data_IF_580947150174
#
_entry.id   IF_580947150174
#
_cell.length_a   1.000
_cell.length_b   1.000
_cell.length_c   1.000
_cell.angle_alpha   90.00
_cell.angle_beta   90.00
_cell.angle_gamma   90.00
#
_symmetry.space_group_name_H-M   'P 1'
#
loop_
_entity.id
_entity.type
_entity.pdbx_description
1 polymer ?
#
# COMPACT_ATOMS: atom_id res chain seq x y z
N UNK A 1 18.54 1.35 15.74
CA UNK A 1 17.49 2.05 15.56
C UNK A 1 16.36 2.47 16.74
N UNK A 2 15.57 3.51 16.31
CA UNK A 2 14.86 3.80 17.01
C UNK A 2 13.51 3.69 16.05
N UNK A 3 12.40 2.91 16.77
CA UNK A 3 11.23 2.78 16.16
C UNK A 3 10.65 3.26 15.21
N UNK A 4 10.67 4.74 15.20
CA UNK A 4 10.32 5.33 13.57
C UNK A 4 11.41 5.35 12.73
N UNK A 5 12.32 4.86 12.76
CA UNK A 5 13.42 4.64 11.69
C UNK A 5 13.21 3.14 10.58
N UNK A 6 12.55 2.59 11.31
CA UNK A 6 12.47 1.67 11.33
C UNK A 6 10.79 1.12 10.36
N UNK A 7 9.65 1.98 10.96
CA UNK A 7 8.72 2.11 10.49
C UNK A 7 8.90 2.51 9.13
N UNK A 8 9.87 3.88 9.00
CA UNK A 8 10.12 4.18 7.27
C UNK A 8 11.01 3.23 6.13
N UNK A 9 11.62 2.60 7.25
CA UNK A 9 12.60 1.75 6.04
C UNK A 9 11.77 0.34 5.62
N UNK A 10 10.23 0.47 6.31
CA UNK A 10 9.79 -0.71 6.22
C UNK A 10 8.93 -0.37 5.42
N UNK A 11 8.93 0.96 5.10
CA UNK A 11 7.50 1.60 3.99
C UNK A 11 8.32 1.53 2.87
N UNK A 12 9.75 1.65 2.57
CA UNK A 12 10.15 2.04 1.29
C UNK A 12 10.01 0.57 0.75
N UNK A 13 10.50 -0.26 1.27
CA UNK A 13 10.31 -1.73 1.10
C UNK A 13 8.82 -2.26 0.68
N UNK A 14 7.65 -1.12 1.26
CA UNK A 14 6.36 -1.62 0.75
C UNK A 14 5.77 -0.89 -0.14
N UNK A 15 6.84 0.73 -0.47
CA UNK A 15 6.83 1.54 -1.82
C UNK A 15 7.39 0.49 -3.08
N UNK A 16 8.64 -0.25 -2.63
CA UNK A 16 9.59 -0.82 -3.95
C UNK A 16 8.82 -2.06 -3.93
N UNK A 17 8.02 -3.02 -3.11
CA UNK A 17 7.13 -3.94 -3.40
C UNK A 17 5.80 -3.87 -4.14
N UNK A 18 5.46 -2.86 -4.22
CA UNK A 18 4.35 -1.70 -4.55
C UNK A 18 4.49 -1.70 -6.07
N UNK A 19 5.28 -0.90 -6.06
CA UNK A 19 5.95 -0.45 -7.67
C UNK A 19 5.96 -1.27 -8.54
N UNK A 20 6.95 -2.45 -7.65
CA UNK A 20 7.37 -3.83 -8.42
C UNK A 20 6.12 -4.37 -9.14
N UNK A 21 4.93 -5.00 -8.17
CA UNK A 21 3.65 -5.37 -8.11
C UNK A 21 2.71 -4.77 -9.79
N UNK A 22 3.04 -3.46 -9.58
CA UNK A 22 2.46 -2.40 -10.21
C UNK A 22 2.71 -2.53 -11.70
N UNK A 23 4.02 -2.58 -11.76
CA UNK A 23 4.80 -2.52 -12.82
C UNK A 23 4.36 -3.98 -13.65
N UNK A 24 4.27 -5.08 -13.04
CA UNK A 24 4.16 -6.38 -13.64
C UNK A 24 2.92 -6.35 -13.98
N UNK A 25 2.41 -5.78 -13.54
CA UNK A 25 0.58 -5.65 -13.72
C UNK A 25 0.56 -4.89 -15.62
N UNK A 26 0.99 -3.65 -15.56
CA UNK A 26 1.24 -2.97 -16.55
C UNK A 26 1.93 -3.94 -17.85
N UNK A 27 2.71 -4.58 -17.31
CA UNK A 27 3.78 -5.46 -18.32
C UNK A 27 2.37 -6.62 -18.95
N UNK A 28 2.09 -7.15 -18.34
CA UNK A 28 1.36 -8.17 -18.32
C UNK A 28 -0.22 -7.48 -19.14
N UNK A 29 -0.50 -6.53 -19.18
CA UNK A 29 -1.81 -5.92 -19.86
C UNK A 29 -1.05 -5.64 -20.73
N UNK A 30 -0.26 -5.62 -21.47
CA UNK A 30 0.24 -5.06 -23.03
C UNK A 30 0.51 -3.80 -22.89
N UNK A 31 1.24 -3.06 -21.83
CA UNK A 31 1.72 -1.89 -22.32
C UNK A 31 0.59 -0.65 -22.54
N UNK A 32 -0.44 -0.71 -23.17
CA UNK A 32 -1.38 -0.02 -23.32
C UNK A 32 -1.76 1.30 -22.40
N UNK A 33 -0.80 1.82 -21.72
CA UNK A 33 -0.33 3.32 -21.13
C UNK A 33 -1.27 4.15 -21.89
N UNK A 34 -1.37 4.26 -22.85
CA UNK A 34 -2.18 5.56 -23.40
C UNK A 34 -3.67 5.84 -23.88
N UNK A 35 -4.57 4.28 -23.52
CA UNK A 35 -6.01 4.48 -23.34
C UNK A 35 -6.02 4.96 -21.57
N UNK A 36 -6.49 5.83 -21.72
CA UNK A 36 -6.90 6.27 -20.05
C UNK A 36 -7.94 5.17 -19.56
N UNK A 37 -8.84 4.60 -19.84
CA UNK A 37 -9.60 3.52 -19.21
C UNK A 37 -8.26 2.39 -18.68
N UNK A 38 -7.72 1.94 -19.25
CA UNK A 38 -6.56 0.98 -18.77
C UNK A 38 -6.14 1.38 -17.82
N UNK A 39 -5.05 2.68 -17.77
CA UNK A 39 -4.39 2.86 -16.88
C UNK A 39 -5.28 2.52 -15.67
N UNK A 40 -6.76 3.19 -15.37
CA UNK A 40 -7.27 3.09 -14.19
C UNK A 40 -7.74 1.66 -13.55
N UNK A 41 -7.62 1.07 -14.92
CA UNK A 41 -7.77 -0.45 -14.29
C UNK A 41 -6.69 -1.34 -13.91
N UNK A 42 -5.56 -0.84 -14.60
CA UNK A 42 -3.72 -1.29 -13.79
C UNK A 42 -3.92 -1.16 -12.27
N UNK A 43 -4.64 0.50 -12.01
CA UNK A 43 -4.15 0.99 -10.77
C UNK A 43 -4.79 0.39 -10.05
N UNK A 44 -6.08 0.17 -10.28
CA UNK A 44 -7.23 -1.04 -9.55
C UNK A 44 -6.63 -2.21 -9.53
N UNK A 45 -6.23 -2.79 -9.99
CA UNK A 45 -5.64 -4.33 -9.88
C UNK A 45 -4.61 -4.25 -9.16
N UNK A 46 -3.71 -2.97 -9.55
CA UNK A 46 -2.65 -3.25 -8.10
C UNK A 46 -3.32 -2.96 -6.97
N UNK A 47 -4.08 -2.47 -6.42
CA UNK A 47 -4.66 -2.22 -5.07
C UNK A 47 -4.81 -3.55 -4.43
N UNK A 48 -5.13 -4.77 -5.22
CA UNK A 48 -5.28 -6.15 -4.66
C UNK A 48 -3.78 -6.27 -3.98
N UNK A 49 -2.86 -6.55 -4.50
CA UNK A 49 -1.32 -6.84 -4.49
C UNK A 49 -0.73 -5.65 -3.15
N UNK A 50 -1.14 -4.67 -3.58
CA UNK A 50 -0.38 -3.37 -2.85
C UNK A 50 -1.10 -3.81 -1.13
N UNK A 51 -2.59 -3.81 -1.29
CA UNK A 51 -3.17 -4.35 0.14
C UNK A 51 -2.09 -5.33 0.84
N UNK A 52 -2.06 -6.51 0.42
CA UNK A 52 -1.48 -8.04 0.46
C UNK A 52 -0.09 -7.52 1.13
N UNK A 53 0.43 -6.57 0.34
CA UNK A 53 2.27 -6.38 0.76
C UNK A 53 2.16 -5.12 2.10
N UNK A 54 1.24 -4.52 2.20
CA UNK A 54 1.10 -3.93 3.65
C UNK A 54 0.58 -4.52 5.05
N UNK A 55 -0.80 -5.38 4.34
CA UNK A 55 -1.26 -6.29 5.19
C UNK A 55 0.06 -7.00 5.68
N UNK A 56 1.04 -8.00 4.60
CA UNK A 56 2.32 -8.83 5.21
C UNK A 56 3.26 -8.27 6.24
N UNK A 57 3.33 -6.95 5.59
CA UNK A 57 4.48 -5.56 6.33
C UNK A 57 4.05 -5.64 7.37
N UNK A 58 2.68 -5.69 7.44
CA UNK A 58 1.82 -4.97 8.91
C UNK A 58 2.11 -6.51 10.20
N UNK A 59 2.01 -7.45 9.15
CA UNK A 59 2.29 -9.04 10.40
C UNK A 59 3.67 -8.75 10.79
N UNK A 60 4.86 -8.72 9.91
CA UNK A 60 6.44 -8.76 10.25
C UNK A 60 6.55 -7.97 11.48
N UNK A 61 5.94 -6.77 11.31
CA UNK A 61 6.32 -5.68 12.13
C UNK A 61 5.44 -5.63 13.39
N UNK A 62 5.08 -7.03 13.47
CA UNK A 62 4.20 -6.65 14.84
C UNK A 62 3.27 -5.92 15.45
N UNK A 63 2.33 -5.67 14.43
CA UNK A 63 1.43 -4.23 14.40
C UNK A 63 0.37 -4.77 15.44
N UNK A 64 0.66 -3.96 16.88
CA UNK A 64 -0.47 -4.55 18.11
C UNK A 64 -1.44 -3.69 18.69
N UNK A 65 -0.98 -2.34 17.99
CA UNK A 65 -2.06 -1.36 18.05
C UNK A 65 -2.91 -0.56 17.72
N UNK A 66 -3.90 -0.19 17.51
CA UNK A 66 -4.63 1.07 16.65
C UNK A 66 -3.78 2.22 16.46
N UNK A 67 -3.15 2.97 17.44
CA UNK A 67 -2.42 3.83 17.05
C UNK A 67 -1.15 3.46 15.97
N UNK A 68 -0.49 2.39 16.28
CA UNK A 68 0.65 1.62 15.18
C UNK A 68 0.22 1.25 14.06
N UNK A 69 -1.11 0.84 13.54
CA UNK A 69 -1.63 0.43 12.67
C UNK A 69 -1.66 2.10 11.76
N UNK A 70 -2.92 2.71 12.27
CA UNK A 70 -3.12 3.94 11.88
C UNK A 70 -1.68 4.72 11.48
N UNK A 71 -0.51 4.38 12.17
CA UNK A 71 0.80 5.09 12.14
C UNK A 71 1.69 5.01 10.77
N UNK A 72 1.38 3.50 10.99
CA UNK A 72 2.06 2.68 9.79
C UNK A 72 1.72 3.20 8.21
N UNK A 73 0.31 2.85 8.18
CA UNK A 73 -0.70 3.10 7.56
C UNK A 73 -0.82 4.09 6.39
N UNK A 74 -0.46 5.27 7.64
CA UNK A 74 -0.19 6.78 6.70
C UNK A 74 1.17 6.72 6.59
N UNK A 75 2.45 6.75 7.03
CA UNK A 75 3.45 6.57 6.44
C UNK A 75 3.84 5.76 5.55
N UNK A 76 3.20 5.06 5.30
CA UNK A 76 3.58 4.02 3.86
C UNK A 76 2.62 4.80 2.94
N UNK A 77 1.45 5.00 2.86
CA UNK A 77 0.46 6.22 2.18
C UNK A 77 1.40 7.09 1.60
N UNK A 78 1.91 7.54 2.82
CA UNK A 78 2.74 9.17 2.79
C UNK A 78 4.06 8.66 1.39
N UNK A 79 5.01 7.96 1.90
CA UNK A 79 5.98 7.29 1.13
C UNK A 79 5.53 6.94 -0.04
N UNK A 80 4.46 6.27 -0.34
CA UNK A 80 3.76 5.79 -1.65
C UNK A 80 3.43 6.86 -2.75
N UNK A 81 2.96 8.12 -2.26
CA UNK A 81 2.56 9.38 -2.80
C UNK A 81 3.16 9.88 -3.32
N UNK A 82 4.71 10.04 -2.24
CA UNK A 82 6.02 10.92 -2.97
C UNK A 82 6.27 10.04 -4.03
N UNK A 83 6.12 8.44 -4.18
CA UNK A 83 7.14 7.99 -5.09
C UNK A 83 6.38 7.88 -6.17
N UNK A 84 5.18 8.08 -6.09
CA UNK A 84 3.77 7.97 -7.58
C UNK A 84 4.37 9.48 -7.58
N UNK A 85 4.19 10.66 -6.85
CA UNK A 85 4.44 11.95 -7.24
C UNK A 85 5.98 12.38 -8.16
N UNK A 86 6.97 11.45 -7.98
CA UNK A 86 8.08 11.55 -8.61
C UNK A 86 7.90 10.88 -9.68
N UNK A 87 7.74 9.72 -10.13
CA UNK A 87 7.00 9.13 -11.29
C UNK A 87 6.66 9.80 -12.60
N UNK A 88 5.36 10.50 -11.83
CA UNK A 88 4.41 10.92 -13.09
C UNK A 88 5.11 12.31 -13.05
N UNK A 89 5.96 12.68 -12.56
CA UNK A 89 6.87 14.07 -13.16
C UNK A 89 8.06 13.82 -13.68
N UNK A 90 8.65 12.64 -13.61
CA UNK A 90 9.56 12.01 -14.64
C UNK A 90 8.69 11.82 -15.80
N UNK A 91 7.74 11.15 -16.05
CA UNK A 91 7.20 11.04 -17.18
C UNK A 91 6.41 12.00 -17.64
N UNK A 92 6.33 13.05 -17.06
CA UNK A 92 5.77 14.02 -17.61
C UNK A 92 3.66 13.64 -17.45
N UNK A 93 3.40 13.27 -16.86
CA UNK A 93 1.88 12.18 -16.70
C UNK A 93 1.04 12.80 -15.33
N UNK A 94 1.48 13.96 -14.92
CA UNK A 94 0.59 14.51 -13.58
C UNK A 94 -0.87 14.45 -13.86
N UNK A 95 -1.29 15.15 -14.48
CA UNK A 95 -2.63 15.05 -15.24
C UNK A 95 -3.15 13.76 -15.27
N UNK A 96 -3.00 13.19 -15.77
CA UNK A 96 -2.76 12.04 -16.35
C UNK A 96 -2.87 10.80 -15.00
N UNK A 97 -2.21 10.89 -13.74
CA UNK A 97 -1.94 10.08 -13.09
C UNK A 97 -2.69 10.15 -11.96
N UNK A 98 -2.87 11.78 -11.43
CA UNK A 98 -3.97 12.51 -10.51
C UNK A 98 -5.64 12.40 -10.60
N UNK A 99 -5.21 12.70 -12.20
CA UNK A 99 -7.43 12.52 -12.62
C UNK A 99 -7.88 11.08 -12.07
N UNK A 100 -6.86 9.80 -11.63
CA UNK A 100 -7.33 8.46 -12.06
C UNK A 100 -7.59 8.18 -10.83
N UNK A 101 -9.00 7.48 -10.42
CA UNK A 101 -9.32 7.08 -9.26
C UNK A 101 -8.97 6.14 -8.39
N UNK A 102 -8.20 5.18 -9.59
CA UNK A 102 -7.57 4.45 -9.47
C UNK A 102 -6.06 3.91 -8.44
N UNK A 103 -5.80 5.83 -9.09
CA UNK A 103 -4.55 5.82 -7.88
C UNK A 103 -5.13 6.07 -6.40
N UNK A 104 -5.93 6.41 -6.29
CA UNK A 104 -6.76 6.43 -5.03
C UNK A 104 -7.16 5.28 -4.20
N UNK A 105 -7.59 4.53 -5.20
CA UNK A 105 -7.89 3.47 -4.60
C UNK A 105 -6.63 2.58 -3.79
N UNK A 106 -5.56 2.59 -4.85
CA UNK A 106 -3.92 2.28 -4.45
C UNK A 106 -3.71 2.71 -2.93
N UNK A 107 -3.71 4.19 -2.88
CA UNK A 107 -3.58 4.78 -1.42
C UNK A 107 -4.49 4.26 -0.62
N UNK A 108 -5.37 4.14 -0.90
CA UNK A 108 -6.35 3.48 0.25
C UNK A 108 -6.22 1.89 0.68
N UNK A 109 -5.89 1.24 -0.35
CA UNK A 109 -5.24 -0.21 0.36
C UNK A 109 -3.89 -0.51 0.87
N UNK A 110 -3.45 0.38 0.57
CA UNK A 110 -1.96 0.53 1.56
C UNK A 110 -2.01 1.24 2.69
N UNK A 111 -3.26 2.10 2.87
CA UNK A 111 -3.61 2.73 4.48
C UNK A 111 -4.77 1.68 5.24
N UNK A 112 -5.09 0.98 4.16
CA UNK A 112 -6.51 -0.15 4.99
C UNK A 112 -5.41 -1.27 5.28
N UNK A 113 -4.48 -1.91 4.85
CA UNK A 113 -3.65 -3.32 4.64
C UNK A 113 -3.49 -3.13 6.69
N UNK A 114 -2.81 -2.25 7.17
CA UNK A 114 -2.12 -2.40 8.55
C UNK A 114 -3.45 -2.33 9.49
N UNK A 115 -4.51 -1.80 9.24
CA UNK A 115 -5.61 -1.55 9.65
C UNK A 115 -6.21 -2.65 9.88
N UNK A 116 -6.24 -3.50 8.56
CA UNK A 116 -7.01 -4.43 8.41
C UNK A 116 -6.46 -5.75 9.25
N UNK A 117 -4.94 -5.88 9.18
CA UNK A 117 -4.80 -6.62 9.92
C UNK A 117 -4.91 -6.67 11.29
N UNK A 118 -4.20 -5.69 11.76
CA UNK A 118 -5.08 -5.21 13.07
C UNK A 118 -6.75 -5.88 13.72
N UNK A 119 -7.39 -5.75 12.60
CA UNK A 119 -9.17 -5.89 13.21
C UNK A 119 -8.73 -7.12 13.03
N UNK A 120 -8.53 -8.29 12.23
CA UNK A 120 -8.69 -9.62 11.99
C UNK A 120 -7.54 -10.37 12.92
N UNK A 121 -6.58 -10.16 13.45
CA UNK A 121 -5.80 -10.63 14.60
C UNK A 121 -6.20 -10.14 15.65
N UNK A 122 -6.02 -8.88 16.48
CA UNK A 122 -6.87 -8.54 17.59
C UNK A 122 -8.33 -9.63 18.20
N UNK A 123 -8.80 -10.33 17.48
CA UNK A 123 -9.88 -11.15 17.68
C UNK A 123 -9.19 -11.97 18.12
N UNK A 124 -8.43 -12.91 18.26
CA UNK A 124 -7.92 -14.02 17.93
C UNK A 124 -7.32 -14.15 19.39
N UNK A 125 -6.30 -12.74 19.89
CA UNK A 125 -5.75 -12.95 20.86
C UNK A 125 -6.45 -12.36 22.25
N UNK A 126 -8.09 -11.69 22.00
CA UNK A 126 -8.63 -11.29 23.04
C UNK A 126 -9.52 -12.71 23.59
N UNK A 127 -9.78 -14.00 22.49
CA UNK A 127 -10.39 -15.10 22.80
C UNK A 127 -9.50 -16.35 23.39
N UNK A 128 -8.44 -15.77 23.30
CA UNK A 128 -7.36 -16.91 24.06
C UNK A 128 -7.09 -16.78 25.57
N UNK A 129 -7.48 -15.30 25.91
CA UNK A 129 -7.44 -15.07 27.52
C UNK A 129 -8.96 -15.63 28.15
N UNK A 130 -9.71 -15.77 27.22
CA UNK A 130 -10.68 -16.19 27.79
C UNK A 130 -11.44 -18.01 27.95
N UNK A 131 -10.25 -18.83 27.69
CA UNK A 131 -10.54 -20.53 27.68
C UNK A 131 -9.97 -20.64 29.19
N UNK A 132 -10.64 -21.39 30.07
CA UNK A 132 -10.28 -21.54 31.26
C UNK A 132 -9.07 -22.98 31.69
#
# INVERSE_FOLDING_TARGET
MKKMERDVLVGWIVVVLVLLMHFLITMSLGNSYFAESSLNRMLWLSSFPAFLIAFVAAFFQKTNTVFLAVRRGLLWTIELMVAFTILAWVFRSFEGLYANAGLYWLFGAVLIGPIFYLMAFRRQHSKRIRTP
#
